data_IF_592293777277
#
_entry.id   IF_592293777277
#
_cell.length_a   1.000
_cell.length_b   1.000
_cell.length_c   1.000
_cell.angle_alpha   90.00
_cell.angle_beta   90.00
_cell.angle_gamma   90.00
#
_symmetry.space_group_name_H-M   'P 1'
#
loop_
_entity.id
_entity.type
_entity.pdbx_description
1 polymer ?
#
# COMPACT_ATOMS: atom_id res chain seq x y z
N UNK A 1 -0.56 -14.07 -8.99
CA UNK A 1 0.41 -15.23 -9.77
C UNK A 1 2.12 -14.30 -8.91
N UNK A 2 2.33 -15.32 -8.12
CA UNK A 2 3.70 -14.52 -7.24
C UNK A 2 4.33 -13.85 -8.10
N UNK A 3 5.05 -12.76 -8.15
CA UNK A 3 5.90 -12.19 -8.26
C UNK A 3 7.33 -12.06 -7.60
N UNK A 4 8.63 -12.50 -8.24
CA UNK A 4 10.07 -12.89 -7.29
C UNK A 4 10.71 -11.35 -7.84
N UNK A 5 11.09 -10.38 -7.20
CA UNK A 5 11.80 -9.19 -7.32
C UNK A 5 13.07 -9.35 -7.70
N UNK A 6 14.26 -10.02 -7.00
CA UNK A 6 15.03 -10.44 -7.26
C UNK A 6 15.38 -10.95 -8.90
N UNK A 7 14.42 -11.89 -8.97
CA UNK A 7 14.72 -12.55 -10.48
C UNK A 7 13.75 -11.54 -11.43
N UNK A 8 13.39 -10.72 -11.16
CA UNK A 8 12.17 -10.15 -12.12
C UNK A 8 11.59 -11.16 -12.77
N UNK A 9 10.85 -11.84 -12.26
CA UNK A 9 9.96 -12.99 -13.20
C UNK A 9 8.93 -13.17 -12.02
N UNK A 10 7.78 -13.71 -13.14
CA UNK A 10 6.65 -14.35 -12.37
C UNK A 10 6.86 -15.75 -12.36
N UNK A 11 7.16 -16.66 -11.26
CA UNK A 11 6.72 -17.91 -11.05
C UNK A 11 4.70 -18.12 -10.42
N UNK A 12 5.20 -19.66 -11.21
CA UNK A 12 3.78 -20.43 -10.83
C UNK A 12 3.99 -20.78 -9.81
N UNK A 13 2.65 -21.94 -9.42
CA UNK A 13 3.03 -22.57 -7.95
C UNK A 13 3.75 -23.67 -8.02
N UNK A 14 3.86 -24.43 -8.87
CA UNK A 14 4.47 -25.81 -9.63
C UNK A 14 6.22 -25.47 -9.84
N UNK A 15 6.61 -24.25 -9.88
CA UNK A 15 8.23 -23.37 -10.32
C UNK A 15 8.59 -22.97 -8.61
N UNK A 16 7.56 -23.12 -7.75
CA UNK A 16 8.03 -22.38 -6.25
C UNK A 16 8.88 -23.87 -6.01
N UNK A 17 9.88 -23.74 -4.87
CA UNK A 17 10.26 -24.69 -4.05
C UNK A 17 9.06 -25.11 -3.29
N UNK A 18 9.61 -26.47 -2.05
CA UNK A 18 8.22 -26.84 -1.23
C UNK A 18 8.03 -26.03 -0.32
N UNK A 19 9.16 -25.14 0.32
CA UNK A 19 8.93 -24.25 1.49
C UNK A 19 7.98 -22.89 0.67
N UNK A 20 7.78 -22.82 -0.36
CA UNK A 20 6.94 -21.34 -1.35
C UNK A 20 8.44 -20.60 -1.31
N UNK A 21 9.58 -20.80 -1.57
CA UNK A 21 10.53 -19.53 -1.97
C UNK A 21 10.99 -20.08 -3.44
N UNK A 22 11.68 -18.64 -3.88
CA UNK A 22 12.33 -18.74 -5.39
C UNK A 22 13.63 -19.83 -5.59
N UNK A 23 13.28 -21.05 -6.33
CA UNK A 23 14.75 -21.84 -6.69
C UNK A 23 15.69 -21.14 -7.17
N UNK A 24 15.66 -19.65 -7.53
CA UNK A 24 16.67 -19.32 -8.47
C UNK A 24 17.55 -18.71 -7.28
N UNK A 25 16.74 -17.59 -6.24
CA UNK A 25 17.52 -16.82 -5.68
C UNK A 25 17.21 -16.58 -3.90
N UNK A 26 16.08 -18.31 -3.59
CA UNK A 26 15.47 -18.42 -2.50
C UNK A 26 15.33 -17.57 -1.59
N UNK A 27 14.53 -16.22 -2.48
CA UNK A 27 13.90 -15.12 -1.75
C UNK A 27 12.40 -15.94 -1.11
N UNK A 28 11.87 -15.88 0.29
CA UNK A 28 10.34 -15.74 -0.02
C UNK A 28 9.25 -14.77 -0.71
N UNK A 29 8.62 -15.56 -1.63
CA UNK A 29 7.90 -15.42 -3.03
C UNK A 29 6.17 -15.11 -1.98
N UNK A 30 5.66 -14.07 -1.89
CA UNK A 30 4.46 -13.91 -1.95
C UNK A 30 3.98 -13.14 -0.51
N UNK A 31 5.08 -12.67 0.44
CA UNK A 31 5.18 -11.87 1.49
C UNK A 31 5.32 -10.50 0.99
N UNK A 32 4.80 -9.83 -0.05
CA UNK A 32 4.86 -8.57 -0.63
C UNK A 32 3.59 -8.14 -0.43
N UNK A 33 2.41 -8.56 -0.77
CA UNK A 33 1.06 -7.97 0.27
C UNK A 33 1.14 -7.82 1.51
N UNK A 34 2.09 -8.70 2.50
CA UNK A 34 1.86 -8.19 3.77
C UNK A 34 2.97 -7.48 4.07
N UNK A 35 4.14 -6.96 3.62
CA UNK A 35 4.73 -6.05 3.54
C UNK A 35 4.11 -4.67 3.40
N UNK A 36 3.50 -4.61 1.71
CA UNK A 36 2.77 -3.27 1.47
C UNK A 36 1.54 -3.48 1.83
N UNK A 37 0.78 -3.94 3.42
CA UNK A 37 -0.46 -3.56 3.97
C UNK A 37 0.62 -3.38 5.36
N UNK A 38 1.79 -3.53 5.71
CA UNK A 38 2.80 -2.96 6.50
C UNK A 38 3.07 -1.10 6.68
N UNK A 39 3.50 -1.37 5.12
CA UNK A 39 3.83 -0.04 4.67
C UNK A 39 2.80 0.92 4.74
N UNK A 40 1.59 0.71 4.78
CA UNK A 40 0.28 1.19 4.77
C UNK A 40 -0.42 1.57 5.91
N UNK A 41 0.49 1.16 7.14
CA UNK A 41 0.11 1.38 8.58
C UNK A 41 0.83 2.11 9.07
N UNK A 42 2.19 1.99 8.69
CA UNK A 42 3.55 2.32 9.03
C UNK A 42 3.84 3.83 9.27
N UNK A 43 3.06 4.86 7.88
CA UNK A 43 3.58 5.90 7.90
C UNK A 43 2.22 6.82 8.12
N UNK A 44 2.18 7.29 9.63
CA UNK A 44 1.37 8.22 9.45
C UNK A 44 1.39 9.52 8.53
N UNK A 45 0.26 10.15 7.65
CA UNK A 45 0.47 11.11 6.78
C UNK A 45 0.74 12.20 7.52
N UNK A 46 1.46 13.12 6.41
CA UNK A 46 2.10 14.37 7.14
C UNK A 46 1.51 15.04 7.71
N UNK A 47 1.87 16.18 8.51
CA UNK A 47 1.08 17.41 9.24
C UNK A 47 0.62 18.33 8.33
N UNK A 48 1.25 18.69 7.07
CA UNK A 48 1.18 19.47 6.14
C UNK A 48 -0.65 19.18 5.86
N UNK A 49 -0.53 17.80 4.95
CA UNK A 49 -1.72 17.51 4.55
C UNK A 49 -2.94 17.35 5.38
N UNK A 50 -2.60 16.95 7.08
CA UNK A 50 -3.58 16.86 7.64
C UNK A 50 -4.39 17.94 7.72
N UNK A 51 -3.69 19.52 7.45
CA UNK A 51 -4.03 21.02 7.60
C UNK A 51 -4.98 21.36 6.28
N UNK A 52 -4.40 20.94 5.42
CA UNK A 52 -4.94 21.23 4.04
C UNK A 52 -6.21 20.77 3.83
N UNK A 53 -6.56 19.14 4.21
CA UNK A 53 -7.94 18.53 4.48
C UNK A 53 -8.87 19.51 5.66
N UNK A 54 -7.79 19.56 6.70
CA UNK A 54 -8.90 20.45 8.15
C UNK A 54 -9.58 21.91 7.44
N UNK A 55 -8.87 22.66 6.67
CA UNK A 55 -9.31 23.95 5.50
C UNK A 55 -10.07 23.85 4.73
N UNK A 56 -10.04 22.18 3.94
CA UNK A 56 -11.26 21.86 3.31
C UNK A 56 -12.69 22.01 3.72
N UNK A 57 -12.48 21.03 5.07
CA UNK A 57 -13.48 20.48 5.78
C UNK A 57 -14.17 22.07 6.30
N UNK A 58 -13.14 22.48 6.67
CA UNK A 58 -14.00 23.78 6.91
C UNK A 58 -14.96 25.02 6.03
N UNK A 59 -14.04 25.11 4.74
CA UNK A 59 -14.24 25.75 3.34
C UNK A 59 -15.88 25.30 3.19
N UNK A 60 -15.75 23.93 2.98
CA UNK A 60 -17.14 22.83 2.32
C UNK A 60 -18.14 23.21 3.42
N UNK A 61 -17.79 23.61 5.25
CA UNK A 61 -19.03 23.62 6.26
C UNK A 61 -19.51 24.57 5.98
N UNK A 62 -18.81 25.82 5.76
CA UNK A 62 -19.07 27.30 5.80
C UNK A 62 -19.95 27.39 4.47
N UNK A 63 -19.51 26.84 3.30
CA UNK A 63 -20.21 26.51 1.83
C UNK A 63 -21.57 26.10 1.82
N UNK A 64 -21.63 25.06 2.74
CA UNK A 64 -22.70 24.26 2.89
C UNK A 64 -23.77 25.45 3.33
N UNK A 65 -23.46 25.95 4.39
CA UNK A 65 -24.38 26.64 5.52
C UNK A 65 -24.83 28.07 4.84
N UNK A 66 -23.82 28.72 3.65
CA UNK A 66 -23.55 29.14 2.76
C UNK A 66 -25.05 29.57 2.02
N UNK A 67 -25.24 27.60 1.56
CA UNK A 67 -26.05 27.40 0.29
C UNK A 67 -28.07 27.78 1.45
N UNK A 68 -27.46 27.55 2.40
CA UNK A 68 -28.48 27.29 3.22
C UNK A 68 -29.55 28.36 4.07
N UNK A 69 -28.72 29.43 4.25
CA UNK A 69 -28.76 30.31 5.06
C UNK A 69 -28.65 31.44 4.37
#
# INVERSE_FOLDING_TARGET
>A
MPYCEPCAKYLTPTSLCDDGTCPTCHAPVGETEARARQALAEEPAPWHFKLLVAATVVYLGWRFVQLFV
#
